data_IF_084453423299
#
_entry.id   IF_084453423299
#
_cell.length_a   1.000
_cell.length_b   1.000
_cell.length_c   1.000
_cell.angle_alpha   90.00
_cell.angle_beta   90.00
_cell.angle_gamma   90.00
#
_symmetry.space_group_name_H-M   'P 1'
#
loop_
_entity.id
_entity.type
_entity.pdbx_description
1 polymer ?
#
# COMPACT_ATOMS: atom_id res chain seq x y z
N UNK A 1 -32.09 39.48 -45.76
CA UNK A 1 -32.20 39.26 -46.94
C UNK A 1 -31.25 37.92 -46.69
N UNK A 2 -31.84 36.57 -46.36
CA UNK A 2 -32.73 35.75 -47.32
C UNK A 2 -32.14 35.50 -48.61
N UNK A 3 -32.11 33.92 -48.26
CA UNK A 3 -32.51 32.69 -49.12
C UNK A 3 -31.70 31.96 -48.64
N UNK A 4 -32.06 30.85 -48.51
CA UNK A 4 -32.69 29.75 -48.59
C UNK A 4 -32.38 28.66 -49.66
N UNK A 5 -32.21 27.32 -49.87
CA UNK A 5 -33.07 26.02 -48.76
C UNK A 5 -33.09 24.96 -49.81
N UNK A 6 -32.93 23.82 -49.37
CA UNK A 6 -33.56 22.33 -49.81
C UNK A 6 -32.47 21.58 -51.15
N UNK A 7 -32.69 20.49 -51.13
CA UNK A 7 -33.42 19.50 -51.43
C UNK A 7 -32.32 18.18 -50.60
N UNK A 8 -32.32 17.15 -49.76
CA UNK A 8 -33.13 15.59 -49.68
C UNK A 8 -32.80 14.63 -50.61
N UNK A 9 -32.44 13.47 -50.13
CA UNK A 9 -32.86 11.83 -50.29
C UNK A 9 -31.63 10.97 -49.47
N UNK A 10 -32.84 10.51 -48.53
CA UNK A 10 -33.31 9.04 -48.26
C UNK A 10 -32.95 7.86 -48.82
N UNK A 11 -32.56 6.94 -47.91
CA UNK A 11 -32.63 5.68 -47.89
C UNK A 11 -31.99 4.29 -48.22
N UNK A 12 -31.39 3.69 -47.03
CA UNK A 12 -31.83 2.23 -46.74
C UNK A 12 -30.99 1.63 -46.27
N UNK A 13 -31.60 0.92 -45.07
CA UNK A 13 -30.99 0.42 -43.62
C UNK A 13 -31.12 -1.08 -44.44
N UNK A 14 -29.86 -1.91 -44.14
CA UNK A 14 -30.11 -3.19 -44.40
C UNK A 14 -29.31 -4.02 -42.52
N UNK A 15 -30.60 -4.58 -41.97
CA UNK A 15 -29.93 -5.50 -41.04
C UNK A 15 -30.15 -6.78 -41.70
N UNK A 16 -28.89 -7.59 -40.93
CA UNK A 16 -28.25 -8.95 -41.48
C UNK A 16 -28.94 -9.77 -39.84
N UNK A 17 -30.21 -10.50 -39.84
CA UNK A 17 -30.25 -11.58 -39.27
C UNK A 17 -29.46 -12.87 -39.67
N UNK A 18 -28.84 -13.27 -38.25
CA UNK A 18 -28.26 -14.78 -38.10
C UNK A 18 -29.21 -15.49 -37.24
N UNK A 19 -29.67 -16.29 -37.94
CA UNK A 19 -30.82 -17.59 -37.30
C UNK A 19 -29.26 -18.45 -36.97
N UNK A 20 -29.80 -18.87 -35.52
CA UNK A 20 -28.57 -20.12 -35.28
C UNK A 20 -30.03 -21.45 -34.99
N UNK A 21 -29.65 -22.27 -35.69
CA UNK A 21 -30.40 -23.71 -35.90
C UNK A 21 -29.44 -24.86 -35.85
N UNK A 22 -29.72 -26.21 -35.68
CA UNK A 22 -28.65 -27.00 -35.72
C UNK A 22 -27.82 -27.48 -34.72
N UNK A 23 -27.37 -28.39 -34.23
CA UNK A 23 -27.81 -29.67 -33.78
C UNK A 23 -27.07 -30.66 -32.86
N UNK A 24 -27.62 -30.85 -31.55
CA UNK A 24 -26.71 -31.85 -31.06
C UNK A 24 -26.88 -33.43 -30.97
N UNK A 25 -25.92 -34.38 -31.18
CA UNK A 25 -26.03 -35.83 -31.08
C UNK A 25 -26.04 -35.84 -29.82
N UNK A 26 -26.23 -37.20 -29.24
CA UNK A 26 -26.57 -37.75 -27.81
C UNK A 26 -25.00 -38.79 -27.51
N UNK A 27 -25.25 -38.37 -26.37
CA UNK A 27 -23.71 -39.01 -25.23
C UNK A 27 -23.16 -40.39 -26.31
N UNK A 28 -22.08 -40.61 -26.25
CA UNK A 28 -21.19 -41.77 -26.57
C UNK A 28 -20.01 -41.79 -24.97
N UNK A 29 -20.37 -42.57 -24.14
CA UNK A 29 -19.86 -43.29 -22.91
C UNK A 29 -18.54 -43.72 -23.36
N UNK A 30 -16.90 -42.55 -23.07
CA UNK A 30 -16.04 -43.86 -23.69
C UNK A 30 -14.99 -43.80 -22.04
N UNK A 31 -14.56 -44.44 -21.36
CA UNK A 31 -13.74 -44.53 -20.20
C UNK A 31 -12.17 -44.60 -21.20
N UNK A 32 -11.78 -44.01 -21.09
CA UNK A 32 -10.45 -43.63 -21.30
C UNK A 32 -9.72 -44.22 -19.71
N UNK A 33 -8.95 -44.91 -19.94
CA UNK A 33 -8.04 -45.65 -18.11
C UNK A 33 -6.97 -43.76 -17.91
N UNK A 34 -6.76 -44.01 -16.79
CA UNK A 34 -6.01 -42.37 -15.80
C UNK A 34 -4.70 -42.80 -16.50
N UNK A 35 -4.53 -42.09 -17.27
CA UNK A 35 -2.88 -41.84 -17.33
C UNK A 35 -2.50 -41.23 -16.54
N UNK A 36 -1.17 -41.69 -15.96
CA UNK A 36 -0.53 -41.22 -14.88
C UNK A 36 -0.16 -39.83 -15.28
N UNK A 37 -0.72 -38.06 -14.21
CA UNK A 37 -0.47 -37.07 -14.61
C UNK A 37 1.07 -36.88 -14.63
N UNK A 38 1.86 -36.36 -15.67
CA UNK A 38 3.34 -35.48 -15.75
C UNK A 38 3.33 -34.34 -14.70
N UNK A 39 4.20 -35.09 -13.62
CA UNK A 39 4.60 -34.01 -12.87
C UNK A 39 4.85 -32.54 -12.93
N UNK A 40 4.33 -31.20 -12.73
CA UNK A 40 3.81 -30.09 -12.72
C UNK A 40 5.57 -29.66 -13.10
N UNK A 41 5.95 -29.32 -13.98
CA UNK A 41 7.39 -28.42 -14.45
C UNK A 41 7.42 -27.77 -13.67
N UNK A 42 8.29 -26.67 -12.52
CA UNK A 42 8.41 -26.21 -12.13
C UNK A 42 8.16 -24.63 -12.43
N UNK A 43 7.96 -24.51 -14.16
CA UNK A 43 7.28 -23.21 -14.64
C UNK A 43 6.30 -22.99 -14.69
N UNK A 44 5.21 -24.13 -14.61
CA UNK A 44 4.15 -24.25 -14.72
C UNK A 44 3.61 -24.34 -12.80
N UNK A 45 4.28 -24.89 -12.36
CA UNK A 45 4.04 -24.07 -10.59
C UNK A 45 4.59 -22.65 -9.90
N UNK A 46 5.38 -22.05 -10.90
CA UNK A 46 5.75 -20.32 -10.94
C UNK A 46 4.86 -19.47 -11.40
N UNK A 47 3.83 -20.25 -12.12
CA UNK A 47 2.73 -19.32 -12.83
C UNK A 47 1.68 -19.40 -12.12
N UNK A 48 1.42 -20.21 -11.31
CA UNK A 48 0.31 -20.78 -10.43
C UNK A 48 0.14 -19.95 -8.77
N UNK A 49 1.21 -19.65 -8.58
CA UNK A 49 1.58 -18.89 -7.39
C UNK A 49 1.02 -17.57 -7.57
N UNK A 50 1.48 -16.77 -8.84
CA UNK A 50 0.93 -15.23 -9.05
C UNK A 50 0.06 -14.89 -9.16
N UNK A 51 -0.99 -16.18 -8.87
CA UNK A 51 -2.50 -15.44 -8.89
C UNK A 51 -3.32 -16.26 -8.25
N UNK A 52 -2.91 -16.61 -7.28
CA UNK A 52 -3.53 -17.03 -5.93
C UNK A 52 -2.18 -17.25 -4.59
N UNK A 53 -2.71 -15.86 -3.59
CA UNK A 53 -2.28 -15.77 -2.29
C UNK A 53 -2.20 -17.21 -1.31
N UNK A 54 -3.58 -17.48 -1.47
CA UNK A 54 -4.11 -18.20 -0.41
C UNK A 54 -3.58 -20.03 -0.60
N UNK A 55 -2.68 -19.89 -1.87
CA UNK A 55 -2.12 -21.12 -1.91
C UNK A 55 -0.57 -21.34 -1.34
N UNK A 56 -0.09 -19.99 -0.66
CA UNK A 56 1.55 -20.04 0.49
C UNK A 56 1.24 -19.76 1.37
N UNK A 57 0.00 -18.69 1.72
CA UNK A 57 -0.26 -18.45 3.10
C UNK A 57 -2.11 -18.03 3.37
N UNK A 58 -2.59 -17.52 4.64
CA UNK A 58 -3.33 -17.29 5.05
C UNK A 58 -3.29 -15.53 5.20
N UNK A 59 -4.16 -14.72 4.54
CA UNK A 59 -4.22 -13.00 4.53
C UNK A 59 -4.90 -13.09 5.61
N UNK A 60 -4.28 -12.06 6.55
CA UNK A 60 -4.98 -11.76 8.11
C UNK A 60 -5.88 -10.03 7.65
N UNK A 61 -6.98 -10.19 8.14
CA UNK A 61 -7.32 -8.60 7.97
C UNK A 61 -7.45 -7.99 9.33
N UNK A 62 -6.81 -6.63 9.23
CA UNK A 62 -6.74 -5.35 10.57
C UNK A 62 -7.73 -4.77 10.30
N UNK A 63 -8.07 -3.75 11.55
CA UNK A 63 -8.76 -2.87 11.47
C UNK A 63 -8.07 -1.30 11.05
N UNK A 64 -8.74 -0.51 10.61
CA UNK A 64 -7.75 0.84 10.68
C UNK A 64 -8.41 2.04 11.84
N UNK A 65 -8.70 1.00 12.95
CA UNK A 65 -9.28 1.50 14.65
C UNK A 65 -7.47 1.98 15.08
N UNK A 66 -6.72 2.68 14.45
CA UNK A 66 -5.52 2.64 14.43
C UNK A 66 -4.78 3.29 16.16
N UNK A 67 -3.94 3.44 16.51
CA UNK A 67 -3.52 3.80 17.89
C UNK A 67 -2.19 4.18 18.06
N UNK A 68 -1.62 4.62 18.58
CA UNK A 68 -0.01 5.10 19.24
C UNK A 68 0.47 3.94 20.23
N UNK A 69 0.99 2.69 20.10
CA UNK A 69 1.97 2.22 21.43
C UNK A 69 2.75 2.70 21.72
N UNK A 70 2.86 2.48 23.52
CA UNK A 70 3.85 2.99 23.89
C UNK A 70 5.19 2.55 23.96
N UNK A 71 4.96 0.82 24.08
CA UNK A 71 6.25 0.54 23.81
C UNK A 71 7.06 0.69 23.07
N UNK A 72 6.98 1.61 21.83
CA UNK A 72 8.00 1.84 21.18
C UNK A 72 8.29 3.34 20.41
N UNK A 73 8.32 4.27 21.71
CA UNK A 73 8.52 5.20 22.40
C UNK A 73 10.18 5.26 22.32
N UNK A 74 10.79 4.13 22.87
CA UNK A 74 11.75 4.21 23.76
C UNK A 74 13.40 3.47 22.22
N UNK A 75 11.84 3.08 21.25
CA UNK A 75 12.74 2.55 20.32
C UNK A 75 14.48 3.32 19.63
N UNK A 76 15.78 2.30 19.85
CA UNK A 76 17.25 3.49 19.38
C UNK A 76 17.33 3.00 18.27
N UNK A 77 16.78 2.72 17.05
CA UNK A 77 16.79 2.53 15.94
C UNK A 77 17.06 3.58 14.93
N UNK A 78 17.59 3.56 14.01
CA UNK A 78 17.90 5.08 13.54
C UNK A 78 16.20 5.23 12.71
N UNK A 79 15.62 6.69 12.41
CA UNK A 79 14.84 7.16 11.84
C UNK A 79 15.47 7.07 10.36
N UNK A 80 14.63 7.07 9.37
CA UNK A 80 14.92 7.06 7.85
C UNK A 80 14.48 8.55 7.58
N UNK A 81 15.10 8.84 6.65
CA UNK A 81 14.66 10.53 6.43
C UNK A 81 13.84 10.64 5.47
N UNK A 82 14.14 11.78 4.55
CA UNK A 82 12.70 12.68 3.70
C UNK A 82 12.17 11.13 3.00
N UNK A 83 10.95 11.53 3.24
CA UNK A 83 10.01 10.35 2.20
C UNK A 83 9.71 11.18 0.43
N UNK A 84 10.08 10.83 0.01
CA UNK A 84 10.04 10.49 -1.47
C UNK A 84 8.99 9.74 -2.08
N UNK A 85 8.30 10.49 -3.08
CA UNK A 85 6.96 9.70 -3.30
C UNK A 85 6.42 10.39 -4.59
N UNK A 86 5.71 9.53 -5.57
CA UNK A 86 4.94 9.45 -6.40
C UNK A 86 3.20 9.23 -6.96
N UNK A 87 2.30 9.81 -6.99
CA UNK A 87 0.95 9.47 -7.04
C UNK A 87 0.15 9.48 -5.40
N UNK A 88 -1.03 8.95 -6.00
CA UNK A 88 -1.83 9.61 -4.33
C UNK A 88 -1.36 8.05 -3.43
N UNK A 89 -1.60 8.71 -2.10
CA UNK A 89 -1.04 8.44 -1.18
C UNK A 89 -2.16 8.38 0.04
N UNK A 90 -1.88 7.06 0.71
CA UNK A 90 -2.86 7.41 2.28
C UNK A 90 -1.85 7.29 3.31
N UNK A 91 -1.93 8.42 4.57
CA UNK A 91 -1.05 8.81 5.77
C UNK A 91 -1.97 8.46 6.87
N UNK A 92 -1.63 8.16 8.15
CA UNK A 92 -2.47 8.35 9.22
C UNK A 92 -1.43 9.19 10.36
N UNK A 93 -1.60 9.74 10.60
CA UNK A 93 -1.48 11.02 11.79
C UNK A 93 -2.00 10.67 13.07
N UNK A 94 -1.34 10.62 14.13
CA UNK A 94 -2.26 11.30 15.62
C UNK A 94 -1.76 11.92 15.90
N UNK A 95 -2.16 13.02 16.42
CA UNK A 95 -2.16 14.24 17.28
C UNK A 95 -2.29 14.22 18.49
N UNK A 96 -0.86 13.77 19.64
CA UNK A 96 -0.61 13.38 21.01
C UNK A 96 -1.66 14.59 21.55
N UNK A 97 -2.04 14.51 22.80
CA UNK A 97 -2.38 15.95 23.73
C UNK A 97 -1.01 16.29 23.46
N UNK A 98 -1.70 17.72 23.71
CA UNK A 98 -0.38 19.28 23.78
C UNK A 98 -0.32 19.63 22.26
N UNK A 99 -0.15 18.41 21.17
CA UNK A 99 -0.08 19.09 19.72
C UNK A 99 -0.94 19.37 19.20
N UNK A 100 -1.00 20.85 19.07
CA UNK A 100 -2.20 21.38 18.14
C UNK A 100 -1.59 21.67 16.88
N UNK A 101 -0.43 21.58 16.33
CA UNK A 101 0.30 22.12 15.49
C UNK A 101 0.87 21.04 14.82
N UNK A 102 0.58 20.17 13.74
CA UNK A 102 1.28 19.62 12.58
C UNK A 102 2.01 20.69 11.42
N UNK A 103 3.24 19.97 12.23
CA UNK A 103 4.43 20.79 11.21
C UNK A 103 5.43 19.78 10.39
N UNK A 104 5.40 20.11 8.70
CA UNK A 104 6.42 19.97 7.82
C UNK A 104 6.82 20.48 6.65
N UNK A 105 8.14 20.08 6.88
CA UNK A 105 8.66 20.71 5.32
C UNK A 105 8.26 19.83 3.90
N UNK A 106 8.08 20.05 2.67
CA UNK A 106 7.78 19.41 1.87
C UNK A 106 8.11 20.29 0.31
N UNK A 107 7.98 20.31 -0.40
CA UNK A 107 8.04 20.09 -1.98
C UNK A 107 7.50 18.93 -2.84
N UNK A 108 7.28 19.59 -4.33
CA UNK A 108 6.35 19.12 -5.29
C UNK A 108 7.52 19.25 -6.61
N UNK A 109 6.89 18.46 -7.94
CA UNK A 109 7.41 18.77 -8.73
C UNK A 109 8.94 18.02 -8.90
N UNK A 110 8.87 16.91 -8.60
CA UNK A 110 10.17 16.50 -8.52
C UNK A 110 10.39 15.20 -9.68
N UNK A 111 9.60 14.31 -9.81
CA UNK A 111 9.63 13.24 -10.59
C UNK A 111 9.16 13.62 -12.30
N UNK A 112 8.72 14.71 -12.17
CA UNK A 112 7.43 15.17 -13.99
C UNK A 112 7.59 16.54 -13.77
N UNK A 113 7.55 16.88 -15.39
CA UNK A 113 7.30 18.18 -15.73
C UNK A 113 5.85 18.49 -15.76
N UNK A 114 5.26 18.66 -14.37
CA UNK A 114 3.52 18.65 -14.27
C UNK A 114 3.58 19.79 -13.57
N UNK A 115 2.91 20.63 -13.49
CA UNK A 115 2.40 22.16 -13.11
C UNK A 115 1.17 21.98 -12.16
N UNK A 116 0.96 20.61 -11.81
CA UNK A 116 -0.27 20.65 -10.90
C UNK A 116 0.28 20.35 -9.57
N UNK A 117 -0.30 21.47 -8.34
CA UNK A 117 -0.57 21.41 -6.89
C UNK A 117 -0.42 19.84 -6.56
N UNK A 118 0.45 19.06 -5.67
CA UNK A 118 0.35 18.10 -4.84
C UNK A 118 -0.62 18.76 -3.37
N UNK A 119 -1.99 18.09 -3.34
CA UNK A 119 -2.75 18.25 -2.37
C UNK A 119 -2.70 17.52 -1.44
N UNK A 120 -2.78 17.30 0.04
CA UNK A 120 -3.08 16.87 1.29
C UNK A 120 -3.90 17.52 2.08
N UNK A 121 -5.06 16.80 2.54
CA UNK A 121 -6.07 16.53 2.87
C UNK A 121 -6.02 15.84 3.83
N UNK A 122 -6.64 16.39 5.57
CA UNK A 122 -6.67 15.89 6.72
C UNK A 122 -7.67 15.63 6.97
N UNK A 123 -8.83 14.54 7.27
CA UNK A 123 -9.56 13.99 7.19
C UNK A 123 -9.19 13.29 8.70
N UNK A 124 -10.89 14.08 9.76
CA UNK A 124 -11.21 13.47 10.70
C UNK A 124 -11.35 11.58 10.45
N UNK A 125 -10.32 10.91 11.16
CA UNK A 125 -10.51 9.04 10.87
C UNK A 125 -11.97 9.09 11.33
N UNK A 126 -12.36 9.47 12.69
CA UNK A 126 -13.52 9.33 13.13
C UNK A 126 -14.67 9.80 12.51
N UNK A 127 -14.56 10.98 12.38
CA UNK A 127 -15.89 11.59 11.56
C UNK A 127 -15.89 11.11 9.78
N UNK A 128 -15.05 10.86 8.90
CA UNK A 128 -15.00 10.83 7.83
C UNK A 128 -14.67 12.24 7.24
N UNK A 129 -14.54 13.63 8.03
CA UNK A 129 -14.81 15.04 7.51
C UNK A 129 -13.14 15.67 7.37
N UNK A 130 -13.47 15.87 6.34
CA UNK A 130 -12.33 17.02 5.95
C UNK A 130 -12.01 17.86 6.67
N UNK A 131 -11.07 18.39 7.59
CA UNK A 131 -10.76 19.15 8.23
C UNK A 131 -9.52 20.49 7.96
N UNK A 132 -8.80 20.08 6.96
CA UNK A 132 -7.83 20.99 7.25
C UNK A 132 -7.15 20.58 5.87
N UNK A 133 -6.30 21.36 5.18
CA UNK A 133 -5.61 21.28 3.60
C UNK A 133 -4.18 22.11 3.79
N UNK A 134 -3.40 21.70 2.80
CA UNK A 134 -2.19 21.72 2.40
C UNK A 134 -1.67 21.82 1.27
N UNK A 135 -1.31 23.03 0.19
CA UNK A 135 -1.00 22.96 -0.81
C UNK A 135 0.25 23.27 -1.15
N UNK A 136 0.84 22.18 -2.20
CA UNK A 136 2.54 22.38 -2.43
C UNK A 136 2.78 22.39 -3.81
N UNK A 137 2.85 24.02 -4.16
CA UNK A 137 3.03 24.06 -5.76
C UNK A 137 4.16 23.19 -5.90
N UNK A 138 4.18 22.77 -7.21
CA UNK A 138 5.63 22.10 -8.24
C UNK A 138 6.36 22.82 -8.32
N UNK A 139 7.39 23.95 -7.76
CA UNK A 139 8.41 24.75 -7.89
C UNK A 139 9.59 23.96 -7.26
N UNK A 140 9.68 22.88 -7.20
CA UNK A 140 10.56 22.02 -6.60
C UNK A 140 11.46 22.56 -4.89
N UNK A 141 10.18 23.66 -4.64
CA UNK A 141 11.06 24.21 -3.43
C UNK A 141 10.69 24.13 -2.15
N UNK A 142 11.47 23.92 -1.72
CA UNK A 142 11.56 23.13 0.48
C UNK A 142 10.24 24.33 0.94
N UNK A 143 9.40 23.78 1.55
CA UNK A 143 8.68 25.04 2.19
C UNK A 143 8.11 24.19 3.35
N UNK A 144 8.15 25.20 4.76
CA UNK A 144 7.70 24.78 5.79
C UNK A 144 6.05 24.91 5.96
N UNK A 145 5.47 23.92 6.00
CA UNK A 145 3.91 24.02 6.41
C UNK A 145 3.42 23.53 8.04
N UNK A 146 2.52 24.52 7.73
CA UNK A 146 1.82 24.28 8.90
C UNK A 146 0.29 23.83 9.27
N UNK A 147 -0.04 23.12 9.71
CA UNK A 147 -1.80 22.98 9.39
C UNK A 147 -1.88 22.73 11.59
N UNK A 148 -3.00 23.79 11.50
CA UNK A 148 -3.56 23.52 13.10
C UNK A 148 -4.60 22.35 12.69
N UNK A 149 -4.91 21.35 13.69
CA UNK A 149 -5.37 19.86 14.40
C UNK A 149 -5.67 19.79 15.48
N UNK A 150 -6.94 18.93 15.85
CA UNK A 150 -7.08 19.03 17.32
C UNK A 150 -6.60 17.91 17.90
N UNK A 151 -5.92 18.18 19.27
CA UNK A 151 -4.98 17.28 19.55
C UNK A 151 -5.73 16.12 20.30
N UNK A 152 -5.60 14.89 20.39
CA UNK A 152 -5.98 13.80 20.69
C UNK A 152 -6.55 12.80 19.54
N UNK A 153 -6.39 13.20 18.54
CA UNK A 153 -7.65 12.66 17.08
C UNK A 153 -6.26 12.16 16.66
N UNK A 154 -7.06 10.77 15.83
CA UNK A 154 -6.34 10.31 14.37
C UNK A 154 -7.45 10.75 13.04
N UNK A 155 -6.33 11.31 12.21
CA UNK A 155 -6.09 11.63 11.01
C UNK A 155 -5.74 11.12 9.84
N UNK A 156 -6.41 11.01 8.83
CA UNK A 156 -6.19 10.23 7.48
C UNK A 156 -5.86 11.19 6.96
N UNK A 157 -4.55 11.26 5.94
CA UNK A 157 -4.14 12.05 5.29
C UNK A 157 -4.19 11.67 3.98
N UNK A 158 -5.57 12.61 3.27
CA UNK A 158 -5.46 11.87 1.85
C UNK A 158 -4.46 12.82 0.92
N UNK A 159 -3.61 11.98 0.22
CA UNK A 159 -2.72 13.06 -0.89
C UNK A 159 -2.89 12.80 -2.11
N UNK A 160 -3.28 13.71 -3.01
CA UNK A 160 -3.23 13.62 -4.09
C UNK A 160 -2.27 14.30 -4.78
N UNK A 161 -0.99 13.76 -5.76
CA UNK A 161 -0.21 14.21 -6.49
C UNK A 161 -0.09 13.39 -7.63
N UNK A 162 0.54 14.08 -9.24
CA UNK A 162 0.59 13.99 -10.16
C UNK A 162 2.35 13.89 -10.23
N UNK A 163 3.15 14.76 -9.62
CA UNK A 163 4.49 15.71 -10.14
C UNK A 163 5.46 14.86 -9.37
N UNK A 164 4.97 13.94 -8.25
CA UNK A 164 6.36 13.71 -7.53
C UNK A 164 6.51 14.83 -6.45
N UNK A 165 6.33 14.32 -5.32
CA UNK A 165 6.18 15.20 -3.80
C UNK A 165 7.55 14.53 -2.52
N UNK A 166 7.91 15.09 -1.69
CA UNK A 166 8.99 15.17 -0.73
C UNK A 166 8.30 15.50 0.69
N UNK A 167 8.27 14.85 1.26
CA UNK A 167 7.69 14.82 2.44
C UNK A 167 8.62 14.68 4.02
N UNK A 168 9.02 15.55 5.13
CA UNK A 168 9.45 15.54 6.17
C UNK A 168 8.95 16.22 7.19
N UNK A 169 8.81 15.22 8.65
CA UNK A 169 7.82 15.94 9.49
C UNK A 169 9.07 15.12 11.18
N UNK A 170 8.59 16.45 12.04
CA UNK A 170 9.48 16.50 13.18
C UNK A 170 9.32 14.75 13.97
N UNK A 171 10.31 14.10 14.78
CA UNK A 171 10.39 13.38 15.36
C UNK A 171 8.77 12.58 16.28
N UNK A 172 8.77 13.82 16.65
CA UNK A 172 7.51 13.39 17.95
C UNK A 172 6.41 13.31 17.33
N UNK A 173 5.42 13.81 15.86
CA UNK A 173 4.61 13.19 15.24
C UNK A 173 4.51 11.81 14.93
N UNK A 174 3.52 11.19 15.07
CA UNK A 174 3.13 9.65 15.00
C UNK A 174 2.55 9.70 13.54
N UNK A 175 3.54 9.48 12.43
CA UNK A 175 2.54 9.30 11.00
C UNK A 175 2.97 7.94 10.18
N UNK A 176 1.84 7.44 10.19
CA UNK A 176 2.58 5.81 9.61
C UNK A 176 1.35 5.73 8.00
N UNK A 177 2.15 5.35 7.29
CA UNK A 177 1.50 4.88 5.99
C UNK A 177 1.09 3.26 5.80
N UNK A 178 -0.06 3.27 5.09
CA UNK A 178 -0.90 1.96 5.37
C UNK A 178 -0.83 1.30 3.60
N UNK A 179 -0.15 0.06 4.07
CA UNK A 179 -0.24 -0.16 2.48
C UNK A 179 -1.39 -1.60 1.99
N UNK A 180 -2.32 -1.03 2.02
CA UNK A 180 -3.50 -2.02 1.86
C UNK A 180 -4.43 -2.26 0.13
N UNK A 181 -3.16 -1.29 -0.68
CA UNK A 181 -4.06 -1.68 -1.84
C UNK A 181 -2.98 -2.13 -2.77
N UNK A 182 -3.27 -3.27 -3.70
CA UNK A 182 -2.39 -3.66 -4.45
C UNK A 182 -1.88 -3.26 -5.85
N UNK A 183 -3.30 -1.79 -5.77
CA UNK A 183 -3.42 -0.76 -7.07
C UNK A 183 -2.53 0.36 -7.01
N UNK A 184 -2.22 0.99 -5.84
CA UNK A 184 -1.30 1.91 -5.35
C UNK A 184 -0.24 1.81 -5.62
N UNK A 185 0.88 2.91 -5.79
CA UNK A 185 1.84 2.88 -6.29
C UNK A 185 2.37 3.17 -4.60
N UNK A 186 3.59 2.08 -4.40
CA UNK A 186 4.49 2.24 -2.92
C UNK A 186 4.57 3.89 -2.41
N UNK A 187 4.51 3.45 -1.58
CA UNK A 187 5.19 5.37 -1.04
C UNK A 187 6.36 5.10 -0.98
N UNK A 188 7.15 4.17 -1.78
CA UNK A 188 8.48 4.58 -1.06
C UNK A 188 9.40 3.95 -2.68
N UNK A 189 10.69 4.78 -3.01
CA UNK A 189 11.53 4.60 -3.62
C UNK A 189 12.25 4.23 -3.00
N UNK A 190 13.52 3.55 -4.71
CA UNK A 190 14.72 2.41 -4.57
C UNK A 190 15.65 2.03 -3.53
N UNK A 191 15.58 3.55 -2.04
CA UNK A 191 16.15 3.43 -1.45
C UNK A 191 15.49 3.54 0.12
N UNK A 192 13.95 3.17 0.02
CA UNK A 192 13.74 3.62 1.55
C UNK A 192 13.91 2.11 2.53
N UNK A 193 13.47 2.25 4.03
CA UNK A 193 13.66 1.78 4.53
C UNK A 193 12.37 1.81 5.61
N UNK A 194 11.63 1.19 5.99
CA UNK A 194 10.15 0.89 6.29
C UNK A 194 10.42 -0.08 7.29
N UNK A 195 9.97 0.88 9.00
CA UNK A 195 9.60 -0.70 10.27
C UNK A 195 8.23 -1.19 9.92
N UNK A 196 8.27 -1.86 10.22
CA UNK A 196 6.60 -2.20 10.72
C UNK A 196 7.05 -3.53 11.89
N UNK A 197 5.41 -3.86 12.05
CA UNK A 197 5.23 -4.97 13.75
C UNK A 197 4.72 -6.04 13.12
N UNK A 198 5.66 -7.40 13.60
CA UNK A 198 4.92 -8.56 13.50
C UNK A 198 4.17 -9.12 14.64
N UNK A 199 2.73 -9.40 14.93
CA UNK A 199 1.80 -9.47 16.01
C UNK A 199 2.94 -10.59 16.88
N UNK A 200 2.08 -11.53 18.12
CA UNK A 200 2.98 -12.18 18.75
C UNK A 200 1.94 -13.56 17.86
N UNK A 201 2.49 -14.43 18.74
CA UNK A 201 1.87 -15.59 18.07
C UNK A 201 2.09 -15.67 15.91
N UNK A 202 2.72 -14.92 15.26
CA UNK A 202 2.30 -15.03 13.96
C UNK A 202 3.35 -16.55 13.76
N UNK A 203 3.02 -17.04 12.94
CA UNK A 203 3.66 -18.02 12.35
C UNK A 203 4.49 -17.89 11.00
N UNK A 204 3.93 -16.79 10.23
CA UNK A 204 4.10 -16.53 9.23
C UNK A 204 4.04 -14.82 8.51
N UNK A 205 5.09 -14.41 7.75
CA UNK A 205 5.44 -13.01 6.97
C UNK A 205 4.89 -13.27 5.64
N UNK A 206 3.96 -13.34 5.25
CA UNK A 206 3.29 -13.39 3.90
C UNK A 206 2.91 -11.77 3.56
N UNK A 207 3.10 -11.66 2.00
CA UNK A 207 3.11 -10.68 1.51
C UNK A 207 3.27 -10.50 -0.22
N UNK A 208 3.13 -9.41 -0.43
CA UNK A 208 3.77 -9.64 -2.03
C UNK A 208 5.02 -8.76 -2.62
N UNK A 209 5.71 -9.16 -3.53
CA UNK A 209 6.50 -7.80 -3.82
C UNK A 209 6.15 -7.57 -5.71
N UNK A 210 6.92 -6.65 -6.09
CA UNK A 210 6.76 -5.97 -7.50
C UNK A 210 8.23 -6.16 -7.91
N UNK A 211 9.08 -5.59 -6.71
CA UNK A 211 10.80 -4.97 -7.14
C UNK A 211 11.87 -6.29 -6.92
N UNK A 212 12.46 -6.91 -7.61
CA UNK A 212 13.78 -7.51 -7.49
C UNK A 212 14.89 -6.59 -6.20
N UNK A 213 15.05 -7.64 -5.36
CA UNK A 213 15.78 -6.82 -4.22
C UNK A 213 15.57 -6.00 -3.34
N UNK A 214 13.98 -5.85 -2.89
CA UNK A 214 13.50 -5.49 -2.03
C UNK A 214 14.09 -6.68 -0.73
N UNK A 215 14.07 -6.37 0.58
CA UNK A 215 14.19 -7.07 1.76
C UNK A 215 13.63 -7.10 3.35
N UNK A 216 13.61 -7.91 3.77
CA UNK A 216 12.83 -8.62 4.63
C UNK A 216 14.07 -8.52 6.09
N UNK A 217 14.14 -7.24 7.07
CA UNK A 217 15.25 -7.51 7.95
C UNK A 217 14.46 -7.91 8.92
N UNK A 218 15.30 -8.72 9.73
CA UNK A 218 14.79 -8.98 11.72
C UNK A 218 15.02 -8.21 12.43
N UNK A 219 14.67 -8.55 13.51
CA UNK A 219 14.32 -7.14 14.57
C UNK A 219 16.16 -7.41 15.05
N UNK A 220 17.05 -8.06 14.70
CA UNK A 220 18.41 -8.10 15.28
C UNK A 220 19.42 -7.14 13.67
N UNK A 221 18.46 -7.11 13.05
CA UNK A 221 19.35 -6.20 11.64
C UNK A 221 19.74 -7.42 10.64
N UNK A 222 19.56 -8.53 10.84
CA UNK A 222 20.11 -9.60 9.78
C UNK A 222 18.69 -9.98 8.33
N UNK A 223 19.67 -9.66 7.07
CA UNK A 223 18.51 -9.95 6.28
C UNK A 223 18.32 -11.32 6.13
N UNK A 224 16.61 -11.31 6.47
CA UNK A 224 15.58 -12.70 6.52
C UNK A 224 15.30 -13.24 5.64
N UNK A 225 15.09 -12.10 4.36
CA UNK A 225 14.58 -12.77 2.99
C UNK A 225 15.35 -11.87 1.81
N UNK A 226 15.39 -11.73 0.93
CA UNK A 226 15.66 -10.94 -0.29
C UNK A 226 14.75 -11.12 -1.33
N UNK A 227 14.51 -10.26 -1.73
CA UNK A 227 13.51 -10.77 -3.16
C UNK A 227 14.64 -10.88 -4.78
N UNK A 228 14.19 -11.88 -5.31
CA UNK A 228 14.65 -12.81 -6.64
C UNK A 228 14.19 -12.60 -7.52
N UNK A 229 12.98 -12.28 -7.47
CA UNK A 229 11.62 -12.60 -8.44
C UNK A 229 10.80 -11.16 -8.51
N UNK A 230 10.36 -10.54 -9.50
CA UNK A 230 9.26 -9.63 -9.81
C UNK A 230 7.66 -10.26 -9.46
N UNK A 231 7.09 -9.61 -9.23
CA UNK A 231 5.74 -9.45 -9.01
C UNK A 231 5.19 -11.02 -8.35
N UNK A 232 5.31 -11.15 -7.66
CA UNK A 232 6.09 -12.72 -6.67
C UNK A 232 4.86 -12.13 -4.90
N UNK A 233 4.66 -13.19 -4.96
CA UNK A 233 4.13 -13.33 -3.38
C UNK A 233 5.17 -13.68 -2.78
N UNK A 234 5.22 -13.86 -1.22
CA UNK A 234 6.67 -14.60 -0.77
C UNK A 234 5.70 -15.02 0.84
N UNK A 235 6.29 -15.96 1.24
CA UNK A 235 5.94 -16.36 2.30
C UNK A 235 7.32 -16.27 3.39
N UNK A 236 7.33 -15.96 4.46
CA UNK A 236 8.77 -16.52 5.46
C UNK A 236 8.30 -16.94 6.95
N UNK A 237 8.49 -17.88 7.26
CA UNK A 237 7.89 -18.56 8.63
C UNK A 237 9.03 -17.75 9.68
N UNK A 238 8.20 -17.29 10.35
CA UNK A 238 8.79 -16.54 11.76
C UNK A 238 9.57 -17.61 12.52
N UNK A 239 10.69 -16.78 12.85
CA UNK A 239 11.57 -18.24 13.76
C UNK A 239 10.94 -17.68 15.23
N UNK A 240 11.16 -18.49 16.11
CA UNK A 240 10.61 -18.55 17.43
C UNK A 240 11.39 -17.34 18.45
N UNK A 241 9.98 -16.64 19.05
CA UNK A 241 10.75 -15.33 19.64
C UNK A 241 10.90 -14.24 18.77
N UNK A 242 10.66 -14.31 17.16
CA UNK A 242 10.57 -13.23 16.25
C UNK A 242 9.43 -12.58 15.97
N UNK A 243 8.45 -12.98 16.40
CA UNK A 243 7.16 -12.64 16.64
C UNK A 243 6.95 -11.33 17.82
N UNK A 244 6.41 -10.72 17.85
CA UNK A 244 6.05 -9.89 19.18
C UNK A 244 7.25 -8.31 18.68
N UNK A 245 7.68 -8.28 17.68
CA UNK A 245 8.71 -7.65 16.78
C UNK A 245 9.07 -6.39 16.19
N UNK A 246 9.65 -5.39 16.11
CA UNK A 246 9.96 -4.43 14.98
C UNK A 246 10.48 -5.08 13.69
N UNK A 247 10.39 -5.13 12.79
CA UNK A 247 11.03 -5.76 11.64
C UNK A 247 10.71 -4.75 10.77
N UNK A 248 11.93 -4.94 9.55
CA UNK A 248 11.97 -3.42 8.83
C UNK A 248 12.13 -4.10 7.07
N UNK A 249 11.55 -3.46 6.51
CA UNK A 249 11.46 -3.44 4.81
C UNK A 249 12.59 -2.83 4.30
N UNK A 250 13.26 -3.12 3.06
CA UNK A 250 15.06 -2.49 2.39
C UNK A 250 14.33 -2.46 1.50
N UNK A 251 14.56 -1.43 -0.01
CA UNK A 251 14.97 -1.85 -1.21
C UNK A 251 13.63 -1.97 -1.53
N UNK A 252 12.06 -1.64 -0.90
CA UNK A 252 10.72 -2.02 -1.26
C UNK A 252 10.05 -0.91 -2.36
N UNK A 253 11.05 -0.49 -3.22
CA UNK A 253 10.32 0.05 -4.52
C UNK A 253 9.27 -0.25 -5.32
N UNK A 254 8.54 0.26 -5.52
CA UNK A 254 7.13 0.32 -6.04
C UNK A 254 6.44 -1.50 -5.55
N UNK A 255 6.14 -1.70 -4.51
CA UNK A 255 5.07 -1.93 -3.76
C UNK A 255 5.72 -3.42 -2.88
N UNK A 256 5.79 -3.22 -2.11
CA UNK A 256 6.05 -4.27 -0.73
C UNK A 256 4.76 -4.14 0.06
N UNK A 257 3.63 -5.51 -0.56
CA UNK A 257 2.36 -5.09 0.61
C UNK A 257 2.75 -6.48 1.85
N UNK A 258 2.16 -6.45 2.98
CA UNK A 258 2.04 -7.19 3.84
C UNK A 258 0.50 -7.83 4.13
N UNK A 259 0.21 -8.96 4.17
CA UNK A 259 -0.76 -9.62 3.78
C UNK A 259 -1.36 -10.46 5.11
N UNK A 260 0.01 -10.77 5.89
CA UNK A 260 -0.31 -11.80 7.24
C UNK A 260 -0.29 -10.94 8.66
N UNK A 261 -0.11 -9.72 8.43
CA UNK A 261 0.25 -9.00 9.80
C UNK A 261 -0.16 -7.52 9.44
N UNK A 262 0.08 -6.53 9.89
CA UNK A 262 -0.41 -5.17 10.10
C UNK A 262 0.14 -4.49 8.89
N UNK A 263 -0.75 -4.07 8.13
CA UNK A 263 0.11 -2.94 6.67
C UNK A 263 0.72 -1.59 7.36
N UNK A 264 0.80 -1.39 8.41
CA UNK A 264 1.22 -0.21 9.11
C UNK A 264 2.79 -0.33 9.07
N UNK A 265 2.98 0.70 7.84
CA UNK A 265 4.75 0.93 8.17
C UNK A 265 5.05 2.29 8.00
N UNK A 266 6.33 2.71 9.24
CA UNK A 266 6.42 3.87 9.10
C UNK A 266 8.37 4.32 9.07
N UNK A 267 8.57 5.31 8.86
CA UNK A 267 10.03 5.76 9.23
C UNK A 267 10.89 5.16 10.25
N UNK A 268 10.23 5.14 11.38
CA UNK A 268 10.89 5.04 12.76
C UNK A 268 9.73 4.30 13.12
N UNK A 269 10.39 2.96 13.92
CA UNK A 269 9.25 2.39 14.89
C UNK A 269 8.30 3.69 16.24
N UNK A 270 9.18 4.40 16.55
CA UNK A 270 8.00 5.49 17.72
C UNK A 270 6.75 5.61 16.81
N UNK A 271 7.15 6.18 15.22
CA UNK A 271 6.15 6.87 14.22
C UNK A 271 5.01 5.95 13.86
N UNK A 272 5.10 4.49 14.52
CA UNK A 272 4.07 3.55 14.05
C UNK A 272 3.10 3.83 14.70
N UNK A 273 2.03 3.73 13.68
CA UNK A 273 0.47 3.35 14.46
C UNK A 273 -0.12 1.59 14.10
N UNK A 274 -0.48 1.65 15.22
CA UNK A 274 -1.17 -0.10 15.18
C UNK A 274 -2.35 0.00 15.51
N UNK A 275 -3.34 -1.30 14.87
CA UNK A 275 -4.67 -1.82 14.94
C UNK A 275 -5.05 -1.92 16.34
N UNK A 276 -5.75 -1.30 16.98
CA UNK A 276 -6.15 -1.47 18.08
C UNK A 276 -5.84 -2.65 19.02
N UNK A 277 -6.99 -3.65 18.25
CA UNK A 277 -6.86 -5.32 18.25
C UNK A 277 -5.47 -6.17 18.96
N UNK A 278 -4.04 -5.73 17.90
CA UNK A 278 -3.05 -5.66 17.83
C UNK A 278 -2.57 -4.92 18.96
N UNK A 279 -2.54 -3.94 19.64
CA UNK A 279 -1.80 -3.09 20.71
C UNK A 279 -2.44 -4.16 22.16
N UNK A 280 -3.92 -4.47 22.43
CA UNK A 280 -4.27 -4.61 23.44
C UNK A 280 -4.19 -6.80 23.16
N UNK A 281 -4.35 -7.40 22.40
CA UNK A 281 -3.62 -8.95 22.31
C UNK A 281 -1.91 -8.73 22.97
N UNK A 282 -1.08 -7.91 22.13
CA UNK A 282 -0.06 -8.07 22.17
C UNK A 282 0.92 -7.20 23.73
N UNK A 283 -0.51 -6.77 24.21
CA UNK A 283 0.24 -5.57 25.32
C UNK A 283 1.12 -4.28 25.05
N UNK A 284 1.08 -3.72 24.36
CA UNK A 284 1.94 -3.05 23.47
C UNK A 284 1.74 -1.46 23.90
N UNK A 285 0.45 -1.29 25.24
CA UNK A 285 0.58 -0.03 26.13
C UNK A 285 1.37 0.80 27.49
#
# INVERSE_FOLDING_TARGET
MRNDLIMYIAGISLIAQVSFADTFPPNTFSTVALAKEPEPNQASARAAIADNPESIFTPAKFSLNLVKPAAFDADPRPRTGIVNLTGDHHWYLFMKQGQSDFTFAGKTGIAYPIATNTKLTFVDATAGVAVAEAVLPPDKVIRNYKVNLTPGKLYRIDVKDKAGFAIDWEPQFTMTHVNQELKKPSPFNDSYAAYFYVPKNTSVIGGYWKNIGARIIDPKGTVALTNTTENTYFSYPVPDGMDGKIWKLEQCANNCYLMTVPPEIARHPRELLLPKEVVKADKLN
#
